data_IF_347623202350
#
_entry.id   IF_347623202350
#
_cell.length_a   1.000
_cell.length_b   1.000
_cell.length_c   1.000
_cell.angle_alpha   90.00
_cell.angle_beta   90.00
_cell.angle_gamma   90.00
#
_symmetry.space_group_name_H-M   'P 1'
#
loop_
_entity.id
_entity.type
_entity.pdbx_description
1 polymer ?
#
# COMPACT_ATOMS: atom_id res chain seq x y z
N UNK A 1 -6.58 4.88 -9.07
CA UNK A 1 -6.88 4.59 -7.71
C UNK A 1 -5.48 4.34 -6.70
N UNK A 2 -5.50 5.92 -6.28
CA UNK A 2 -4.46 6.25 -5.10
C UNK A 2 -3.30 4.44 -4.11
N UNK A 3 -2.66 4.28 -4.70
CA UNK A 3 -1.82 3.48 -3.75
C UNK A 3 -1.59 3.79 -2.77
N UNK A 4 -1.69 2.82 -1.41
CA UNK A 4 -1.41 3.40 0.21
C UNK A 4 -0.63 2.29 0.41
N UNK A 5 0.19 2.54 1.84
CA UNK A 5 1.03 1.62 1.89
C UNK A 5 0.85 1.75 3.80
N UNK A 6 0.75 1.12 4.43
CA UNK A 6 0.34 0.85 5.71
C UNK A 6 2.29 0.29 6.71
N UNK A 7 2.69 1.37 6.81
CA UNK A 7 4.09 1.34 7.85
C UNK A 7 3.71 0.35 9.41
N UNK A 8 4.60 -0.20 9.87
CA UNK A 8 4.88 -0.49 11.19
C UNK A 8 4.50 0.14 12.33
N UNK A 9 4.67 1.29 12.01
CA UNK A 9 4.42 2.55 13.11
C UNK A 9 3.35 2.90 13.13
N UNK A 10 2.02 2.39 12.43
CA UNK A 10 1.40 2.66 11.82
C UNK A 10 0.82 4.10 10.91
N UNK A 11 1.60 4.50 10.39
CA UNK A 11 1.77 5.48 9.37
C UNK A 11 1.29 5.38 8.21
N UNK A 12 0.35 5.70 7.49
CA UNK A 12 -0.13 5.39 5.97
C UNK A 12 0.73 6.36 5.49
N UNK A 13 1.52 5.51 4.31
CA UNK A 13 2.37 6.45 2.87
C UNK A 13 1.11 6.68 1.66
N UNK A 14 0.81 7.65 0.91
CA UNK A 14 -0.15 7.61 0.13
C UNK A 14 1.16 8.02 -0.94
N UNK A 15 1.01 7.14 -1.96
CA UNK A 15 1.33 7.14 -3.40
C UNK A 15 0.67 7.73 -4.56
N UNK A 16 1.55 8.31 -5.38
CA UNK A 16 0.85 9.02 -7.02
C UNK A 16 -0.12 7.46 -7.40
N UNK A 17 -0.96 8.11 -8.21
CA UNK A 17 -2.13 6.96 -9.19
C UNK A 17 -1.12 6.22 -10.24
N UNK A 18 0.32 6.95 -10.93
CA UNK A 18 0.34 6.56 -11.91
C UNK A 18 1.71 5.54 -10.86
N UNK A 19 1.97 5.37 -9.82
CA UNK A 19 2.95 4.81 -9.24
C UNK A 19 2.84 3.30 -9.34
N UNK A 20 3.51 2.52 -9.59
CA UNK A 20 3.28 1.07 -9.92
C UNK A 20 4.14 0.56 -8.74
N UNK A 21 3.74 -0.93 -8.06
CA UNK A 21 4.35 -1.76 -7.16
C UNK A 21 4.86 -3.10 -7.75
N UNK A 22 6.28 -2.72 -7.26
CA UNK A 22 7.18 -4.26 -7.28
C UNK A 22 7.42 -5.07 -6.59
N UNK A 23 7.48 -6.41 -6.30
CA UNK A 23 7.91 -7.28 -5.26
C UNK A 23 8.75 -8.16 -5.45
N UNK A 24 10.15 -7.65 -5.00
CA UNK A 24 11.33 -8.44 -5.83
C UNK A 24 11.98 -8.86 -4.23
N UNK A 25 12.07 -10.09 -4.09
CA UNK A 25 13.23 -11.01 -2.74
C UNK A 25 12.39 -10.55 -1.64
N UNK A 26 10.88 -9.70 -1.69
CA UNK A 26 10.10 -10.31 -0.50
C UNK A 26 10.21 -8.57 -0.12
N UNK A 27 10.54 -7.66 -1.33
CA UNK A 27 10.78 -6.42 -0.71
C UNK A 27 9.71 -5.94 -1.58
N UNK A 28 8.98 -4.82 -1.15
CA UNK A 28 8.02 -3.34 -1.78
C UNK A 28 8.83 -2.53 -2.49
N UNK A 29 8.90 -2.35 -3.65
CA UNK A 29 9.31 -1.14 -4.57
C UNK A 29 8.25 -0.66 -5.11
N UNK A 30 7.72 0.74 -4.37
CA UNK A 30 7.08 1.78 -5.40
C UNK A 30 7.75 2.75 -6.30
N UNK A 31 7.81 2.41 -7.61
CA UNK A 31 8.01 2.86 -8.68
C UNK A 31 6.98 4.31 -9.27
N UNK A 32 7.85 5.33 -10.02
CA UNK A 32 6.84 6.04 -10.86
C UNK A 32 6.40 5.66 -12.17
N UNK A 33 5.31 6.17 -12.99
CA UNK A 33 5.48 5.48 -14.07
C UNK A 33 6.58 5.81 -15.36
N UNK A 34 8.13 6.53 -14.66
CA UNK A 34 8.78 6.41 -15.57
C UNK A 34 9.92 5.65 -15.27
N UNK A 35 9.47 4.49 -14.17
CA UNK A 35 10.65 3.39 -13.54
C UNK A 35 11.22 3.84 -12.70
N UNK A 36 11.50 5.33 -12.55
CA UNK A 36 11.97 5.61 -11.34
C UNK A 36 11.83 5.16 -9.93
N UNK A 37 12.73 4.72 -8.76
CA UNK A 37 12.45 4.41 -7.43
C UNK A 37 11.79 5.94 -6.75
N UNK A 38 10.44 5.55 -6.31
CA UNK A 38 9.97 6.29 -5.20
C UNK A 38 10.18 5.84 -4.06
N UNK A 39 10.41 4.60 -3.43
CA UNK A 39 10.30 4.56 -1.86
C UNK A 39 10.55 2.58 -1.98
N UNK A 40 11.28 2.03 -1.24
CA UNK A 40 11.61 1.13 -1.13
C UNK A 40 10.94 0.37 0.44
N UNK A 41 10.52 -0.66 0.66
CA UNK A 41 10.34 -1.05 2.11
C UNK A 41 10.96 -2.51 2.38
N UNK A 42 11.63 -2.39 3.15
CA UNK A 42 11.99 -4.13 3.56
C UNK A 42 11.37 -5.70 3.97
N UNK A 43 11.44 -6.57 3.57
CA UNK A 43 10.41 -7.70 4.25
C UNK A 43 9.84 -7.31 5.45
N UNK A 44 8.66 -7.52 6.26
CA UNK A 44 8.01 -7.68 7.02
C UNK A 44 7.72 -5.93 7.16
N UNK A 45 8.10 -4.86 6.82
CA UNK A 45 7.96 -3.73 7.94
C UNK A 45 6.72 -3.15 6.41
N UNK A 46 5.72 -3.49 6.14
CA UNK A 46 4.56 -3.08 5.39
C UNK A 46 3.78 -4.37 4.94
N UNK A 47 2.45 -3.36 5.15
CA UNK A 47 1.33 -3.80 4.22
C UNK A 47 0.67 -2.90 3.36
N UNK A 48 0.61 -3.98 2.31
CA UNK A 48 -0.06 -3.03 1.43
C UNK A 48 -1.39 -3.11 1.17
N UNK A 49 -2.00 -1.35 1.56
CA UNK A 49 -3.24 -1.20 1.67
C UNK A 49 -4.28 -1.02 0.68
N UNK A 50 -5.22 -1.61 -0.47
CA UNK A 50 -5.56 -1.46 -2.18
C UNK A 50 -7.15 -1.84 -1.48
N UNK A 51 -7.57 -1.19 -1.89
CA UNK A 51 -9.16 -1.70 -2.20
C UNK A 51 -9.74 -2.39 -0.83
N UNK A 52 -10.46 -2.02 0.19
CA UNK A 52 -11.18 -2.50 1.60
C UNK A 52 -12.54 -2.49 0.00
N UNK A 53 -13.22 -3.33 0.10
CA UNK A 53 -14.58 -2.99 0.03
C UNK A 53 -14.68 -3.85 1.62
N UNK A 54 -14.87 -2.72 2.34
CA UNK A 54 -15.66 -2.99 3.38
C UNK A 54 -17.53 -3.41 3.59
N UNK A 55 -17.51 -4.43 3.21
CA UNK A 55 -19.18 -5.18 3.16
C UNK A 55 -18.81 -5.47 4.82
N UNK A 56 -18.79 -4.84 5.52
CA UNK A 56 -19.08 -4.78 7.13
C UNK A 56 -20.30 -4.04 7.35
N UNK A 57 -20.83 -3.93 7.03
CA UNK A 57 -22.64 -2.98 7.14
C UNK A 57 -23.31 -4.53 8.25
N UNK A 58 -22.60 -5.61 8.65
CA UNK A 58 -23.38 -5.96 9.96
C UNK A 58 -23.49 -4.53 10.91
N UNK A 59 -24.47 -4.19 10.63
CA UNK A 59 -25.10 -3.05 11.69
C UNK A 59 -25.42 -4.33 12.71
N UNK A 60 -24.78 -4.67 13.32
CA UNK A 60 -25.31 -5.18 15.01
C UNK A 60 -26.13 -3.66 15.97
N UNK A 61 -27.37 -2.82 15.61
CA UNK A 61 -28.14 -2.52 16.61
C UNK A 61 -29.44 -3.23 16.24
N UNK A 62 -30.38 -3.54 17.14
CA UNK A 62 -30.52 -3.00 18.61
C UNK A 62 -30.39 -4.74 19.38
#
# INVERSE_FOLDING_TARGET
MRLKVLLPDGTIKKFPNESRRTITDGKLDIVDKDGKDLESFAKGGWTAVGRMRVASETSDEE
#
